data_IF_014556766442
#
_entry.id   IF_014556766442
#
_cell.length_a   1.000
_cell.length_b   1.000
_cell.length_c   1.000
_cell.angle_alpha   90.00
_cell.angle_beta   90.00
_cell.angle_gamma   90.00
#
_symmetry.space_group_name_H-M   'P 1'
#
loop_
_entity.id
_entity.type
_entity.pdbx_description
1 polymer ?
#
# COMPACT_ATOMS: atom_id res chain seq x y z
N UNK A 1 10.56 16.61 -8.43
CA UNK A 1 10.44 15.04 -8.31
C UNK A 1 9.70 14.73 -6.85
N UNK A 2 8.52 13.83 -7.46
CA UNK A 2 7.78 13.55 -5.89
C UNK A 2 8.15 12.29 -5.50
N UNK A 3 7.99 12.04 -4.35
CA UNK A 3 8.47 10.64 -3.73
C UNK A 3 7.38 10.27 -2.97
N UNK A 4 7.37 9.00 -3.58
CA UNK A 4 5.89 7.81 -3.33
C UNK A 4 6.22 6.50 -1.89
N UNK A 5 6.52 6.54 -0.88
CA UNK A 5 6.70 5.32 -0.38
C UNK A 5 5.46 4.34 -0.69
N UNK A 6 5.94 2.94 -1.01
CA UNK A 6 4.80 1.90 -0.87
C UNK A 6 5.18 0.95 0.19
N UNK A 7 3.84 0.92 1.36
CA UNK A 7 4.42 -0.11 1.99
C UNK A 7 3.39 -1.19 2.36
N UNK A 8 4.51 -2.43 2.72
CA UNK A 8 3.54 -3.50 2.17
C UNK A 8 3.92 -4.41 3.86
N UNK A 9 2.51 -4.82 4.24
CA UNK A 9 2.32 -5.71 5.51
C UNK A 9 2.76 -6.69 5.57
N UNK A 10 2.41 -8.09 7.00
CA UNK A 10 2.94 -8.94 6.91
C UNK A 10 2.23 -10.19 5.74
N UNK A 11 3.24 -10.83 5.59
CA UNK A 11 3.17 -12.03 4.80
C UNK A 11 3.80 -11.62 2.87
N UNK A 12 3.23 -10.46 3.04
CA UNK A 12 3.71 -10.11 1.61
C UNK A 12 4.99 -10.45 0.98
N UNK A 13 5.65 -10.57 2.07
CA UNK A 13 7.18 -11.03 1.90
C UNK A 13 6.88 -12.45 0.77
N UNK A 14 6.03 -13.49 0.96
CA UNK A 14 6.18 -14.83 0.22
C UNK A 14 4.70 -14.55 -1.01
N UNK A 15 4.46 -13.03 -1.04
CA UNK A 15 3.73 -13.21 -2.83
C UNK A 15 4.41 -14.55 -3.60
N UNK A 16 3.12 -14.66 -4.33
CA UNK A 16 3.65 -15.82 -5.19
C UNK A 16 4.02 -17.85 -4.72
N UNK A 17 3.96 -17.48 -3.37
CA UNK A 17 3.95 -18.96 -2.44
C UNK A 17 3.28 -19.35 -1.67
N UNK A 18 1.99 -18.44 -1.34
CA UNK A 18 1.26 -18.54 -0.74
C UNK A 18 -0.41 -18.36 -1.78
N UNK A 19 -1.63 -19.02 -1.65
CA UNK A 19 -2.74 -18.42 -1.87
C UNK A 19 -2.98 -18.13 -2.90
N UNK A 20 -2.56 -18.65 -4.32
CA UNK A 20 -2.22 -18.54 -5.58
C UNK A 20 -3.71 -17.76 -6.09
N UNK A 21 -4.72 -18.72 -5.61
CA UNK A 21 -6.06 -18.31 -6.28
C UNK A 21 -6.37 -16.96 -5.80
N UNK A 22 -5.53 -16.58 -4.87
CA UNK A 22 -6.19 -15.33 -4.12
C UNK A 22 -5.09 -14.03 -4.40
N UNK A 23 -4.07 -13.86 -4.54
CA UNK A 23 -2.55 -13.55 -4.40
C UNK A 23 -1.68 -13.55 -6.03
N UNK A 24 -2.43 -14.83 -7.20
CA UNK A 24 -1.53 -15.21 -8.23
C UNK A 24 -0.19 -15.45 -8.13
N UNK A 25 0.79 -16.14 -9.24
CA UNK A 25 1.76 -16.94 -8.76
C UNK A 25 3.23 -15.81 -8.81
N UNK A 26 2.59 -14.48 -8.90
CA UNK A 26 4.06 -13.47 -8.89
C UNK A 26 4.58 -12.95 -8.14
N UNK A 27 5.71 -13.17 -7.79
CA UNK A 27 6.26 -13.10 -6.40
C UNK A 27 7.00 -11.28 -5.55
N UNK A 28 6.96 -11.15 -5.20
CA UNK A 28 7.24 -10.20 -3.98
C UNK A 28 8.98 -9.21 -4.87
N UNK A 29 9.22 -9.73 -5.39
CA UNK A 29 10.37 -8.93 -6.68
C UNK A 29 9.93 -8.85 -7.68
N UNK A 30 8.71 -9.50 -8.67
CA UNK A 30 8.40 -8.79 -9.48
C UNK A 30 7.71 -7.63 -8.97
N UNK A 31 6.79 -7.75 -8.31
CA UNK A 31 6.19 -6.54 -7.58
C UNK A 31 6.60 -5.35 -7.54
N UNK A 32 8.27 -5.75 -6.86
CA UNK A 32 8.59 -4.12 -6.18
C UNK A 32 9.08 -3.95 -7.84
N UNK A 33 9.62 -4.89 -8.91
CA UNK A 33 10.31 -4.29 -10.43
C UNK A 33 9.04 -3.52 -10.69
N UNK A 34 7.75 -3.68 -11.20
CA UNK A 34 7.16 -3.20 -11.75
C UNK A 34 6.66 -2.03 -11.20
N UNK A 35 7.01 -1.89 -9.60
CA UNK A 35 5.80 -0.39 -9.03
C UNK A 35 7.69 0.50 -9.05
N UNK A 36 8.68 0.21 -9.18
CA UNK A 36 10.26 0.76 -9.61
C UNK A 36 9.58 1.54 -10.82
N UNK A 37 10.22 0.83 -12.10
CA UNK A 37 9.80 0.67 -13.42
C UNK A 37 8.66 2.00 -13.73
N UNK A 38 7.44 1.84 -12.93
CA UNK A 38 5.97 2.64 -13.10
C UNK A 38 6.38 3.79 -13.10
N UNK A 39 7.19 3.92 -11.13
CA UNK A 39 7.69 5.11 -10.96
C UNK A 39 8.92 5.90 -12.09
N UNK A 40 9.50 5.55 -12.79
CA UNK A 40 10.49 6.11 -13.52
C UNK A 40 9.63 6.63 -15.01
N UNK A 41 8.71 5.43 -15.15
CA UNK A 41 8.06 6.08 -16.50
C UNK A 41 7.52 7.48 -15.85
N UNK A 42 6.58 7.70 -14.70
CA UNK A 42 6.00 8.86 -14.61
C UNK A 42 7.17 9.49 -13.79
N UNK A 43 8.57 9.66 -13.37
CA UNK A 43 9.21 10.71 -12.99
C UNK A 43 9.20 11.10 -11.62
N UNK A 44 8.65 9.97 -11.10
CA UNK A 44 8.64 9.37 -9.28
C UNK A 44 9.52 8.73 -9.03
N UNK A 45 10.16 9.46 -7.73
CA UNK A 45 10.96 8.70 -6.88
C UNK A 45 10.12 7.51 -6.13
N UNK A 46 9.89 6.41 -6.44
CA UNK A 46 9.16 5.07 -5.28
C UNK A 46 10.04 4.48 -4.44
N UNK A 47 9.88 4.51 -3.44
CA UNK A 47 10.85 3.65 -2.48
C UNK A 47 9.59 2.19 -1.91
N UNK A 48 10.18 1.19 -1.77
CA UNK A 48 9.28 0.20 -1.46
C UNK A 48 9.65 -0.69 -0.27
N UNK A 49 8.60 -0.73 0.51
CA UNK A 49 9.16 -1.32 2.18
C UNK A 49 8.25 -2.58 2.19
N UNK A 50 8.40 -3.79 3.09
CA UNK A 50 7.72 -4.75 3.81
C UNK A 50 8.34 -5.18 5.01
N UNK A 51 7.01 -4.77 5.80
CA UNK A 51 7.94 -5.72 7.43
C UNK A 51 6.41 -6.86 7.94
N UNK A 52 6.50 -7.50 8.32
CA UNK A 52 6.28 -8.19 9.24
C UNK A 52 5.49 -7.87 10.92
N UNK A 53 6.53 -7.13 11.60
CA UNK A 53 5.88 -6.32 12.54
C UNK A 53 5.38 -5.01 12.64
N UNK A 54 4.51 -5.07 13.36
CA UNK A 54 3.19 -4.02 13.27
C UNK A 54 4.30 -2.80 14.08
N UNK A 55 4.92 -2.57 14.59
CA UNK A 55 5.78 -1.07 15.10
C UNK A 55 7.10 -1.19 14.22
N UNK A 56 7.29 -1.87 13.16
CA UNK A 56 7.80 -1.36 12.32
C UNK A 56 7.17 -0.31 10.91
N UNK A 57 6.11 -1.03 10.74
CA UNK A 57 4.81 -0.34 9.86
C UNK A 57 4.78 1.56 9.99
N UNK A 58 4.49 1.32 11.66
CA UNK A 58 4.32 2.43 12.19
C UNK A 58 5.59 3.71 12.27
N UNK A 59 6.57 3.21 12.64
CA UNK A 59 8.42 3.55 12.33
C UNK A 59 7.97 4.10 10.91
N UNK A 60 7.60 3.14 9.75
CA UNK A 60 7.99 3.40 7.99
C UNK A 60 6.94 4.98 8.11
N UNK A 61 5.85 5.03 8.44
CA UNK A 61 4.66 6.11 8.52
C UNK A 61 5.21 7.22 8.58
N UNK A 62 5.84 7.09 10.04
CA UNK A 62 6.22 8.15 11.08
C UNK A 62 7.62 8.65 10.32
N UNK A 63 8.52 8.35 9.72
CA UNK A 63 9.57 8.88 8.89
C UNK A 63 9.14 9.13 7.17
N UNK A 64 8.18 8.68 6.88
CA UNK A 64 7.74 9.11 5.59
C UNK A 64 6.80 10.79 5.96
N UNK A 65 6.52 10.82 6.89
CA UNK A 65 5.99 12.59 7.10
C UNK A 65 6.81 13.06 6.73
N UNK A 66 8.44 13.33 6.71
CA UNK A 66 9.28 13.99 6.51
C UNK A 66 10.19 13.82 5.66
N UNK A 67 9.82 12.68 4.45
CA UNK A 67 10.53 12.19 3.49
C UNK A 67 9.70 12.49 1.75
N UNK A 68 8.35 12.41 2.39
CA UNK A 68 7.66 11.39 1.07
C UNK A 68 6.39 12.27 1.15
N UNK A 69 5.52 12.29 -0.09
CA UNK A 69 4.65 13.27 -0.81
C UNK A 69 3.60 12.29 -0.74
N UNK A 70 3.35 10.98 -0.50
CA UNK A 70 2.15 10.48 -0.60
C UNK A 70 2.81 8.79 -0.33
N UNK A 71 1.58 8.06 0.19
CA UNK A 71 1.99 6.82 0.95
C UNK A 71 0.59 5.95 0.01
N UNK A 72 1.24 4.67 -0.47
CA UNK A 72 0.78 3.31 -0.90
C UNK A 72 0.22 2.37 0.19
N UNK A 73 -0.27 1.83 0.88
CA UNK A 73 -0.29 1.10 1.88
C UNK A 73 -1.03 0.00 2.27
N UNK A 74 -0.27 -1.35 1.16
CA UNK A 74 -1.04 -2.61 1.46
C UNK A 74 -0.93 -3.56 3.36
N UNK A 75 -1.95 -3.02 4.29
CA UNK A 75 -1.29 -3.41 5.60
C UNK A 75 -1.82 -4.90 5.80
N UNK A 76 -1.88 -5.36 4.60
CA UNK A 76 -2.47 -6.89 4.71
C UNK A 76 -3.85 -7.43 5.86
N UNK A 77 -3.37 -8.00 6.77
CA UNK A 77 -4.06 -8.55 7.82
C UNK A 77 -4.01 -7.25 8.76
N UNK A 78 -3.19 -6.59 8.90
CA UNK A 78 -3.19 -5.01 10.18
C UNK A 78 -4.29 -4.28 9.96
N UNK A 79 -5.00 -4.41 8.31
CA UNK A 79 -6.05 -3.36 8.18
C UNK A 79 -7.45 -3.69 9.02
N UNK A 80 -7.44 -4.95 9.33
CA UNK A 80 -8.74 -4.88 9.69
C UNK A 80 -8.06 -5.23 11.51
N UNK A 81 -6.57 -5.13 11.93
CA UNK A 81 -6.93 -5.43 13.49
C UNK A 81 -5.86 -4.00 13.97
N UNK A 82 -5.11 -3.27 13.52
CA UNK A 82 -4.23 -2.22 13.73
C UNK A 82 -5.04 -0.75 13.98
N UNK A 83 -5.34 -0.80 15.52
CA UNK A 83 -5.30 0.81 15.51
C UNK A 83 -4.25 1.06 15.79
N UNK A 84 -2.94 0.84 15.80
CA UNK A 84 -1.71 1.71 16.13
C UNK A 84 -1.39 2.19 14.10
N UNK A 85 -1.34 1.16 13.08
CA UNK A 85 -1.54 1.89 11.77
C UNK A 85 -2.67 2.80 11.81
N UNK A 86 -3.77 2.72 12.17
CA UNK A 86 -4.51 3.36 11.37
C UNK A 86 -4.29 4.87 12.49
N UNK A 87 -3.72 5.21 13.44
CA UNK A 87 -3.37 6.23 14.17
C UNK A 87 -2.56 6.77 13.32
N UNK A 88 -1.24 6.42 13.51
CA UNK A 88 0.05 6.40 12.73
C UNK A 88 -0.50 7.50 11.12
N UNK A 89 -1.47 6.81 9.98
CA UNK A 89 -1.47 7.06 8.92
C UNK A 89 -2.45 8.54 8.86
N UNK A 90 -3.29 8.64 10.10
CA UNK A 90 -4.15 9.50 10.22
C UNK A 90 -3.25 10.70 10.72
N UNK A 91 -1.90 10.96 11.42
CA UNK A 91 -1.32 12.00 11.79
C UNK A 91 -0.14 12.06 10.20
N UNK A 92 -0.04 11.47 9.12
CA UNK A 92 0.25 11.82 8.13
C UNK A 92 -0.70 12.77 6.97
N UNK A 93 -0.15 13.66 6.81
CA UNK A 93 -1.01 14.49 6.25
C UNK A 93 -1.12 14.90 5.07
N UNK A 94 -0.78 13.89 4.19
CA UNK A 94 -0.75 13.77 2.65
C UNK A 94 -1.49 12.29 2.49
N UNK A 95 -1.60 12.66 0.60
CA UNK A 95 -2.47 11.36 0.71
C UNK A 95 -1.87 10.36 0.74
N UNK A 96 -2.96 9.07 1.00
CA UNK A 96 -3.11 7.73 1.46
C UNK A 96 -3.70 7.46 0.29
N UNK A 97 -3.08 5.72 -0.40
CA UNK A 97 -4.07 5.28 -1.15
C UNK A 97 -3.95 3.78 -0.46
N UNK A 98 -5.01 3.34 0.26
CA UNK A 98 -5.37 1.89 0.66
C UNK A 98 -5.32 0.88 -0.37
N UNK A 99 -4.58 -0.30 -0.55
CA UNK A 99 -5.04 -1.24 -1.49
C UNK A 99 -4.22 -2.48 -0.77
N UNK A 100 -5.98 -3.33 -1.29
CA UNK A 100 -5.49 -4.99 -1.34
C UNK A 100 -5.81 -5.65 -2.24
N UNK A 101 -5.11 -6.54 -2.62
CA UNK A 101 -4.85 -7.71 -3.66
C UNK A 101 -5.96 -8.37 -4.22
N UNK A 102 -6.49 -9.07 -2.73
CA UNK A 102 -7.41 -9.74 -3.46
C UNK A 102 -9.20 -8.43 -2.90
N UNK A 103 -9.88 -9.40 -3.34
CA UNK A 103 -11.15 -8.57 -3.10
C UNK A 103 -11.59 -9.18 -1.65
N UNK A 104 -11.80 -8.25 -0.38
CA UNK A 104 -11.70 -8.40 0.70
C UNK A 104 -13.50 -9.34 1.15
N UNK A 105 -14.35 -8.56 0.29
CA UNK A 105 -15.49 -8.77 0.37
C UNK A 105 -15.39 -9.50 -0.26
N UNK A 106 -15.01 -10.91 -0.83
CA UNK A 106 -15.58 -12.00 -0.95
C UNK A 106 -14.87 -13.08 -0.20
N UNK A 107 -13.80 -13.14 1.03
CA UNK A 107 -13.84 -13.42 2.22
C UNK A 107 -13.96 -13.91 3.16
N UNK A 108 -13.55 -13.99 4.32
CA UNK A 108 -13.68 -13.80 5.39
C UNK A 108 -14.66 -12.47 6.09
N UNK A 109 -15.90 -12.68 6.92
CA UNK A 109 -16.48 -11.85 7.38
C UNK A 109 -15.19 -10.98 8.35
N UNK A 110 -14.73 -11.11 9.25
CA UNK A 110 -13.87 -10.71 9.68
C UNK A 110 -12.84 -9.37 8.82
N UNK A 111 -12.97 -9.91 7.29
CA UNK A 111 -11.49 -8.81 6.70
C UNK A 111 -13.09 -7.49 5.50
N UNK A 112 -14.09 -7.87 5.79
CA UNK A 112 -14.88 -6.85 5.09
C UNK A 112 -14.66 -5.10 5.88
N UNK A 113 -14.25 -5.41 7.11
CA UNK A 113 -13.90 -3.95 7.54
C UNK A 113 -12.37 -3.64 7.73
N UNK A 114 -11.91 -2.47 6.89
CA UNK A 114 -10.94 -2.35 7.49
C UNK A 114 -11.40 -0.83 8.50
N UNK A 115 -9.71 -1.06 9.51
CA UNK A 115 -9.84 0.49 10.47
C UNK A 115 -9.25 1.28 9.70
N UNK A 116 -8.27 0.95 8.79
CA UNK A 116 -7.80 2.21 8.14
C UNK A 116 -8.39 2.82 6.94
N UNK A 117 -9.59 2.44 6.18
CA UNK A 117 -10.35 2.74 5.31
C UNK A 117 -10.65 4.25 5.63
N UNK A 118 -11.19 4.61 6.62
CA UNK A 118 -11.52 5.66 7.21
C UNK A 118 -10.54 7.06 7.11
N UNK A 119 -9.55 7.26 7.22
CA UNK A 119 -8.31 7.46 7.28
C UNK A 119 -7.06 8.20 6.11
N UNK A 120 -7.82 7.01 4.87
CA UNK A 120 -7.33 7.43 4.13
C UNK A 120 -7.81 8.14 2.57
N UNK A 121 -7.32 8.70 2.08
CA UNK A 121 -7.74 9.17 0.53
C UNK A 121 -8.67 8.57 -0.26
N UNK A 122 -8.14 7.64 -1.05
CA UNK A 122 -9.22 6.56 -1.44
C UNK A 122 -8.57 4.89 -1.35
N UNK A 123 -9.59 3.71 -1.91
CA UNK A 123 -9.23 2.26 -1.68
C UNK A 123 -9.01 2.14 -3.53
N UNK A 124 -8.28 0.93 -3.79
CA UNK A 124 -8.57 0.00 -4.51
C UNK A 124 -8.02 -1.59 -3.52
N UNK A 125 -9.07 -2.13 -4.29
CA UNK A 125 -9.67 -3.44 -3.86
C UNK A 125 -9.83 -4.31 -4.93
N UNK A 126 -8.99 -5.45 -4.94
CA UNK A 126 -9.51 -6.77 -5.57
C UNK A 126 -9.02 -6.93 -7.16
N UNK A 127 -7.71 -5.80 -7.50
CA UNK A 127 -7.50 -6.10 -8.94
C UNK A 127 -6.40 -6.67 -9.02
N UNK A 128 -6.00 -7.70 -8.02
CA UNK A 128 -4.53 -8.17 -8.14
C UNK A 128 -3.40 -7.16 -8.09
N UNK A 129 -2.04 -7.79 -8.63
CA UNK A 129 -0.89 -6.94 -8.38
C UNK A 129 -0.80 -5.46 -9.17
N UNK A 130 -1.96 -5.86 -10.10
CA UNK A 130 -1.88 -4.59 -10.97
C UNK A 130 -2.47 -3.64 -10.31
N UNK A 131 -2.65 -3.67 -9.26
CA UNK A 131 -3.82 -2.20 -8.66
C UNK A 131 -2.72 -1.71 -7.61
N UNK A 132 -1.60 -2.10 -7.85
CA UNK A 132 -0.34 -1.13 -7.56
C UNK A 132 0.08 -0.60 -8.26
N UNK A 133 0.10 -0.45 -9.71
CA UNK A 133 0.40 0.03 -10.72
C UNK A 133 -0.86 1.07 -10.73
N UNK A 134 -2.31 0.96 -10.91
CA UNK A 134 -3.46 1.27 -10.60
C UNK A 134 -3.20 2.95 -9.51
N UNK A 135 -2.91 2.24 -8.14
CA UNK A 135 -2.50 3.61 -6.95
C UNK A 135 -1.49 4.55 -7.55
N UNK A 136 -0.60 3.87 -8.36
CA UNK A 136 0.76 4.75 -8.58
C UNK A 136 0.62 5.65 -9.59
N UNK A 137 -0.18 4.69 -10.83
CA UNK A 137 -1.26 6.07 -11.41
C UNK A 137 -2.13 7.35 -10.81
N UNK A 138 -3.25 6.64 -10.07
CA UNK A 138 -3.68 7.83 -9.12
C UNK A 138 -2.99 8.76 -8.33
N UNK A 139 -2.46 8.36 -7.74
CA UNK A 139 -1.36 9.00 -6.96
C UNK A 139 -0.47 10.06 -7.69
N UNK A 140 0.09 9.71 -8.96
CA UNK A 140 0.25 11.08 -9.62
C UNK A 140 -0.19 12.22 -10.33
N UNK A 141 -1.63 11.41 -10.72
CA UNK A 141 -2.27 12.57 -11.01
C UNK A 141 -3.03 13.56 -9.58
N UNK A 142 -2.98 12.42 -7.93
CA UNK A 142 -3.49 13.89 -7.18
C UNK A 142 -1.99 15.07 -6.90
N UNK A 143 -1.26 14.30 -6.58
CA UNK A 143 -0.10 14.95 -7.08
C UNK A 143 0.11 16.54 -7.83
N UNK A 144 -0.01 15.91 -8.84
CA UNK A 144 0.00 16.80 -9.83
C UNK A 144 -0.82 18.23 -9.11
N UNK A 145 -2.04 17.67 -8.88
CA UNK A 145 -3.12 18.42 -8.53
C UNK A 145 -3.19 19.42 -7.27
N UNK A 146 -1.91 19.32 -6.44
CA UNK A 146 -1.77 19.51 -5.25
C UNK A 146 -0.69 21.12 -5.27
N UNK A 147 -0.31 20.83 -6.81
CA UNK A 147 0.89 21.60 -6.89
C UNK A 147 0.43 22.78 -8.13
#
# INVERSE_FOLDING_TARGET
>A
MSKLIIINGPNLNLLGEREQTQYGSKDYKYLEEICLKRGKDLNIDIEMKQSNVEGDIVNIIQDARKTCDGIIINAAGYSHTSVAIRDALSIFKKPIIELHISNIYKREDFRHKSLISGVVTGLICGLGINGYILAINSMHEILKNEN
#
